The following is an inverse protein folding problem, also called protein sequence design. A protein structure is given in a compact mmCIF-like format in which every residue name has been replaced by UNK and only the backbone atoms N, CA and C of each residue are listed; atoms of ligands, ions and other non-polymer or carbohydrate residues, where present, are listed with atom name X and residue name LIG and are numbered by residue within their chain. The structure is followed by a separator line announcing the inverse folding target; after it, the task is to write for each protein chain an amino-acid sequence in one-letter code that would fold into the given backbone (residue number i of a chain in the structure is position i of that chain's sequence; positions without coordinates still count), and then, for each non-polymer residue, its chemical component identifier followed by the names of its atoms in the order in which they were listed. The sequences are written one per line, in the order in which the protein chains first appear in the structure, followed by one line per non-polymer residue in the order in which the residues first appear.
data_IF_435155806727
#
_entry.id   IF_435155806727
#
_cell.length_a   1.000
_cell.length_b   1.000
_cell.length_c   1.000
_cell.angle_alpha   90.00
_cell.angle_beta   90.00
_cell.angle_gamma   90.00
#
_symmetry.space_group_name_H-M   'P 1'
#
loop_
_entity.id
_entity.type
_entity.pdbx_description
1 polymer ?
#
# COMPACT_ATOMS: atom_id res chain seq x y z
N UNK A 1 -6.02 -16.40 -2.24
CA UNK A 1 -6.80 -15.97 -1.50
C UNK A 1 -8.62 -15.07 -1.20
N UNK A 2 -8.53 -14.54 -2.54
CA UNK A 2 -9.89 -13.80 -2.77
C UNK A 2 -10.69 -14.52 -3.69
N UNK A 3 -9.74 -15.71 -4.14
CA UNK A 3 -10.68 -16.65 -4.90
C UNK A 3 -10.94 -17.93 -4.10
N UNK A 4 -10.05 -18.10 -3.08
CA UNK A 4 -10.35 -19.14 -1.89
C UNK A 4 -12.32 -18.66 -0.98
N UNK A 5 -11.65 -17.53 -0.99
CA UNK A 5 -13.21 -16.69 -0.37
C UNK A 5 -14.08 -16.51 -1.02
N UNK A 6 -14.52 -16.78 -1.82
CA UNK A 6 -15.50 -16.78 -3.15
C UNK A 6 -15.46 -15.57 -4.18
N UNK A 7 -14.50 -14.43 -3.41
CA UNK A 7 -14.40 -13.01 -4.79
C UNK A 7 -14.13 -13.42 -5.62
N UNK A 8 -14.81 -12.55 -6.86
CA UNK A 8 -14.61 -12.41 -7.96
C UNK A 8 -13.81 -11.18 -7.86
N UNK A 9 -12.21 -11.50 -8.50
CA UNK A 9 -11.80 -10.11 -8.76
C UNK A 9 -11.94 -9.17 -9.74
N UNK A 10 -12.71 -8.16 -10.22
CA UNK A 10 -12.57 -7.36 -10.96
C UNK A 10 -11.57 -6.64 -11.18
N UNK A 11 -10.79 -6.63 -12.89
CA UNK A 11 -9.77 -6.23 -13.27
C UNK A 11 -9.86 -4.55 -13.45
N UNK A 12 -10.62 -4.19 -12.94
CA UNK A 12 -10.50 -2.78 -13.14
C UNK A 12 -9.36 -1.88 -12.87
N UNK A 13 -8.72 -1.45 -14.23
CA UNK A 13 -7.23 -0.99 -14.10
C UNK A 13 -7.85 0.61 -14.28
N UNK A 14 -7.33 1.11 -13.25
CA UNK A 14 -7.77 2.45 -12.67
C UNK A 14 -6.80 3.68 -13.43
N UNK A 15 -7.55 4.48 -14.14
CA UNK A 15 -6.90 5.71 -14.99
C UNK A 15 -5.27 6.42 -14.37
N UNK A 16 -4.54 6.34 -14.98
CA UNK A 16 -3.68 6.83 -14.04
C UNK A 16 -2.96 7.82 -14.74
N UNK A 17 -3.83 9.06 -13.82
CA UNK A 17 -2.96 10.44 -14.16
C UNK A 17 -2.17 10.90 -14.75
N UNK A 18 -2.11 11.46 -15.86
CA UNK A 18 -0.84 12.14 -16.34
C UNK A 18 0.22 13.08 -15.05
N UNK A 19 1.23 12.80 -15.47
CA UNK A 19 2.00 13.24 -14.57
C UNK A 19 3.17 14.23 -15.45
N UNK A 20 2.94 15.79 -15.27
CA UNK A 20 3.74 16.85 -15.76
C UNK A 20 5.21 16.87 -15.61
N UNK A 21 5.77 16.13 -13.97
CA UNK A 21 6.87 16.32 -13.91
C UNK A 21 7.40 14.80 -13.01
N UNK A 22 8.77 14.67 -14.20
CA UNK A 22 9.19 13.30 -13.92
C UNK A 22 10.41 13.66 -12.67
N UNK A 23 10.53 14.85 -11.94
CA UNK A 23 11.53 15.14 -11.55
C UNK A 23 11.81 13.49 -10.03
N UNK A 24 13.07 13.52 -9.45
CA UNK A 24 13.06 12.46 -8.78
C UNK A 24 12.20 12.12 -7.19
N UNK A 25 12.50 13.90 -6.99
CA UNK A 25 11.37 14.42 -6.19
C UNK A 25 10.24 14.32 -5.98
N UNK A 26 9.55 14.69 -7.19
CA UNK A 26 8.18 14.39 -7.15
C UNK A 26 7.47 12.62 -7.35
N UNK A 27 8.17 11.87 -8.21
CA UNK A 27 8.17 10.22 -8.32
C UNK A 27 8.44 9.91 -6.25
N UNK A 28 9.01 10.60 -5.74
CA UNK A 28 9.29 9.85 -4.17
C UNK A 28 8.16 10.43 -3.30
N UNK A 29 7.90 11.89 -4.06
CA UNK A 29 6.68 12.02 -3.06
C UNK A 29 5.32 11.74 -3.28
N UNK A 30 5.23 11.13 -4.55
CA UNK A 30 4.04 10.57 -5.25
C UNK A 30 3.69 8.48 -4.28
N UNK A 31 4.85 8.15 -4.68
CA UNK A 31 5.66 6.80 -3.72
C UNK A 31 4.84 7.09 -2.67
N UNK A 32 5.54 7.89 -1.87
CA UNK A 32 5.08 8.23 -0.06
C UNK A 32 4.00 8.54 0.25
N UNK A 33 3.14 9.31 -0.52
CA UNK A 33 1.35 9.17 -0.92
C UNK A 33 1.04 7.73 -1.04
N UNK A 34 1.33 7.12 -1.92
CA UNK A 34 0.33 6.11 -2.47
C UNK A 34 0.82 4.74 -1.15
N UNK A 35 2.38 4.97 -0.13
CA UNK A 35 2.27 4.13 0.75
C UNK A 35 1.18 4.22 2.01
N UNK A 36 1.03 5.43 1.74
CA UNK A 36 0.50 6.12 3.10
C UNK A 36 -1.00 5.66 2.76
N UNK A 37 -1.49 5.83 1.70
CA UNK A 37 -2.72 5.21 0.93
C UNK A 37 -3.18 3.59 1.23
N UNK A 38 -2.04 2.90 0.73
CA UNK A 38 -1.76 1.81 1.10
C UNK A 38 -1.86 1.26 2.92
N UNK A 39 -1.18 1.65 3.59
CA UNK A 39 -1.31 1.58 4.95
C UNK A 39 -2.71 1.69 5.68
N UNK A 40 -3.57 2.64 5.29
CA UNK A 40 -4.33 3.18 5.17
C UNK A 40 -5.48 2.26 5.11
N UNK A 41 -5.72 1.29 4.01
CA UNK A 41 -6.26 0.47 3.66
C UNK A 41 -6.07 -0.63 3.92
N UNK A 42 -4.73 -1.12 4.44
CA UNK A 42 -4.44 -2.42 5.05
C UNK A 42 -4.67 -2.33 6.39
N UNK A 43 -4.85 -0.97 7.76
CA UNK A 43 -5.38 -1.26 8.63
C UNK A 43 -6.85 -1.14 8.93
N UNK A 44 -7.18 -0.27 7.56
CA UNK A 44 -9.05 -1.12 7.19
C UNK A 44 -9.43 -2.66 6.92
N UNK A 45 -8.86 -2.88 6.34
CA UNK A 45 -8.86 -4.65 5.99
C UNK A 45 -8.53 -5.49 6.96
N UNK A 46 -7.59 -4.65 8.10
CA UNK A 46 -7.28 -5.68 9.44
C UNK A 46 -8.85 -5.71 10.43
N UNK A 47 -8.70 -4.48 10.47
CA UNK A 47 -9.82 -3.97 11.40
C UNK A 47 -11.50 -4.38 10.84
N UNK A 48 -11.41 -4.93 9.63
CA UNK A 48 -12.80 -5.53 9.12
C UNK A 48 -12.69 -7.32 9.27
N UNK A 49 -11.58 -7.78 8.76
CA UNK A 49 -11.05 -9.06 8.83
C UNK A 49 -11.00 -9.76 10.67
N UNK A 50 -10.62 -8.93 11.53
CA UNK A 50 -10.26 -9.37 12.92
C UNK A 50 -11.26 -10.03 13.23
N UNK A 51 -11.24 -11.32 13.64
CA UNK A 51 -12.39 -12.08 14.26
C UNK A 51 -13.40 -12.49 13.20
N UNK A 52 -13.37 -12.32 11.98
CA UNK A 52 -13.82 -12.78 10.67
C UNK A 52 -13.21 -14.07 10.05
N UNK A 53 -11.81 -13.53 9.97
CA UNK A 53 -11.55 -14.56 8.86
C UNK A 53 -9.65 -13.91 9.07
N UNK A 54 -9.25 -15.08 9.77
CA UNK A 54 -7.77 -15.29 10.75
C UNK A 54 -6.91 -15.19 9.50
N UNK A 55 -6.80 -15.87 8.61
CA UNK A 55 -5.83 -15.99 7.59
C UNK A 55 -5.70 -13.70 6.65
N UNK A 56 -7.17 -13.60 6.33
CA UNK A 56 -7.32 -11.97 5.69
C UNK A 56 -6.49 -11.17 7.28
N UNK A 57 -6.83 -11.35 8.26
CA UNK A 57 -5.90 -10.60 9.42
C UNK A 57 -4.39 -10.75 9.08
N UNK A 58 -4.01 -12.09 9.04
CA UNK A 58 -2.74 -12.25 9.05
C UNK A 58 -2.07 -11.54 7.73
N UNK A 59 -2.91 -11.42 6.30
CA UNK A 59 -1.97 -11.09 5.39
C UNK A 59 -2.29 -9.28 5.61
N UNK A 60 -3.19 -8.92 6.45
CA UNK A 60 -3.55 -7.46 6.24
C UNK A 60 -2.04 -6.93 7.69
N UNK A 61 -2.06 -7.82 8.49
CA UNK A 61 -0.76 -7.64 9.50
C UNK A 61 0.40 -7.48 8.72
N UNK A 62 0.97 -8.73 7.63
CA UNK A 62 2.29 -8.42 6.94
C UNK A 62 1.95 -7.78 6.13
N UNK A 63 1.27 -7.22 5.51
CA UNK A 63 1.53 -6.34 4.27
C UNK A 63 2.03 -4.74 5.34
N UNK A 64 0.72 -4.50 6.27
CA UNK A 64 0.95 -3.60 7.21
C UNK A 64 2.96 -3.18 7.74
N UNK A 65 3.62 -4.54 8.00
CA UNK A 65 4.83 -4.64 8.44
C UNK A 65 5.68 -4.51 6.85
N UNK A 66 5.65 -5.03 6.27
CA UNK A 66 6.53 -5.20 4.91
C UNK A 66 6.62 -3.14 4.46
N UNK A 67 5.42 -2.94 4.78
CA UNK A 67 5.21 -1.18 3.77
C UNK A 67 5.71 -0.41 4.81
N UNK A 68 5.80 -0.86 5.84
CA UNK A 68 6.01 0.14 6.78
C UNK A 68 8.11 -0.05 7.19
N UNK A 69 8.53 -1.34 6.41
CA UNK A 69 9.63 -1.14 6.86
C UNK A 69 10.14 -0.39 5.21
N UNK A 70 9.16 -0.20 4.10
CA UNK A 70 9.43 0.71 2.79
C UNK A 70 9.65 2.10 3.34
N UNK A 71 8.47 2.60 3.92
CA UNK A 71 8.06 3.66 4.25
C UNK A 71 9.79 4.86 4.91
N UNK A 72 10.36 3.56 6.08
CA UNK A 72 11.86 3.95 6.49
C UNK A 72 12.88 4.07 5.45
N UNK A 73 12.92 3.01 4.37
CA UNK A 73 14.21 3.23 3.64
C UNK A 73 13.62 4.21 2.59
N UNK A 74 12.27 4.90 2.69
CA UNK A 74 12.10 6.30 1.20
C UNK A 74 12.54 7.22 2.44
N UNK A 75 12.66 7.16 3.70
CA UNK A 75 12.96 8.41 4.77
C UNK A 75 14.67 8.58 4.51
N UNK A 76 14.71 7.22 4.51
CA UNK A 76 16.37 7.18 4.34
C UNK A 76 16.93 7.87 3.52
N UNK A 77 16.62 7.70 1.94
CA UNK A 77 17.07 7.85 0.69
C UNK A 77 16.48 9.57 1.11
N UNK A 78 15.22 9.87 0.99
CA UNK A 78 14.72 11.27 0.87
C UNK A 78 16.14 12.74 2.18
N UNK A 79 16.59 11.86 2.93
CA UNK A 79 17.56 12.67 3.57
C UNK A 79 18.60 12.28 3.29
N UNK A 80 19.11 11.32 2.05
CA UNK A 80 20.27 11.41 1.06
C UNK A 80 20.18 12.38 0.25
N UNK A 81 19.42 12.42 -0.83
CA UNK A 81 18.84 13.12 -1.58
C UNK A 81 18.45 15.00 -1.47
N UNK A 82 18.79 15.32 0.23
CA UNK A 82 18.51 16.44 0.58
C UNK A 82 19.83 17.24 0.70
#
# INVERSE_FOLDING_TARGET
MLVKAGGFPSPRIREIPEIDDFSAKNILAQSMAHEKQALEFYHLLLEIANGINDEVAEFALRMIQEEGSHHQEMQEIIADFS
#
